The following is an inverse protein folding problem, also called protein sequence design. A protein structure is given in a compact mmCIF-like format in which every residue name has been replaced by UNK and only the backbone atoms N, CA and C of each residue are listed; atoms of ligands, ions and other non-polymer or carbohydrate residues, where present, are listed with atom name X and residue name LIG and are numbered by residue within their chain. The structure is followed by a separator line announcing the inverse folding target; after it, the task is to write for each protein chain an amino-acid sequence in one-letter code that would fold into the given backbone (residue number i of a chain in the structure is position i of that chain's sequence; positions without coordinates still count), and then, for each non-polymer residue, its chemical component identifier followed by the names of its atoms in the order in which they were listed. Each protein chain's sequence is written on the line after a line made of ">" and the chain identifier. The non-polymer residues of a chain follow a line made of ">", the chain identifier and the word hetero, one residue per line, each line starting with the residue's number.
data_IF_562640964750
#
_entry.id   IF_562640964750
#
_cell.length_a   1.000
_cell.length_b   1.000
_cell.length_c   1.000
_cell.angle_alpha   90.00
_cell.angle_beta   90.00
_cell.angle_gamma   90.00
#
_symmetry.space_group_name_H-M   'P 1'
#
loop_
_entity.id
_entity.type
_entity.pdbx_description
1 polymer ?
#
# COMPACT_ATOMS: atom_id res chain seq x y z
N UNK A 1 0.22 -37.33 12.61
CA UNK A 1 -0.35 -37.25 11.94
C UNK A 1 0.32 -36.23 11.08
N UNK A 2 0.52 -36.25 10.03
CA UNK A 2 1.90 -35.24 9.14
C UNK A 2 1.15 -34.61 8.91
N UNK A 3 1.06 -32.96 8.76
CA UNK A 3 0.44 -31.40 9.28
C UNK A 3 1.29 -30.72 7.58
N UNK A 4 0.96 -31.04 6.48
CA UNK A 4 0.78 -30.11 5.10
C UNK A 4 0.60 -28.92 5.02
N UNK A 5 1.93 -27.94 4.53
CA UNK A 5 1.87 -26.53 4.35
C UNK A 5 1.52 -26.13 2.86
N UNK A 6 0.77 -25.00 2.65
CA UNK A 6 0.92 -24.96 1.04
C UNK A 6 1.07 -23.13 0.84
N UNK A 7 1.61 -22.67 0.17
CA UNK A 7 1.89 -21.18 -0.68
C UNK A 7 0.55 -21.00 -1.50
N UNK A 8 -0.36 -20.37 -1.50
CA UNK A 8 -1.79 -20.07 -2.20
C UNK A 8 -1.53 -18.70 -3.15
N UNK A 9 -2.39 -18.77 -3.94
CA UNK A 9 -2.32 -17.71 -4.56
C UNK A 9 -3.10 -16.62 -4.41
N UNK A 10 -3.22 -15.26 -4.80
CA UNK A 10 -4.63 -14.75 -3.96
C UNK A 10 -6.00 -15.50 -5.00
N UNK A 11 -7.35 -15.14 -4.24
CA UNK A 11 -8.59 -15.17 -4.57
C UNK A 11 -8.84 -16.84 -3.78
N UNK A 12 -7.93 -17.79 -3.29
CA UNK A 12 -8.07 -19.22 -2.77
C UNK A 12 -8.98 -18.82 -1.54
N UNK A 13 -8.71 -17.76 -1.07
CA UNK A 13 -9.34 -17.39 0.24
C UNK A 13 -9.85 -16.13 0.28
N UNK A 14 -10.56 -15.29 1.42
CA UNK A 14 -11.53 -14.49 1.37
C UNK A 14 -10.28 -12.74 1.74
N UNK A 15 -9.22 -13.50 2.08
CA UNK A 15 -8.04 -12.12 2.46
C UNK A 15 -7.85 -12.09 1.19
N UNK A 16 -7.06 -10.65 0.93
CA UNK A 16 -6.46 -9.59 0.13
C UNK A 16 -5.27 -10.08 0.01
N UNK A 17 -4.33 -11.05 -1.26
CA UNK A 17 -3.51 -11.07 -1.70
C UNK A 17 -2.99 -12.90 -1.23
N UNK A 18 -2.12 -13.43 -1.44
CA UNK A 18 -1.25 -14.52 -1.22
C UNK A 18 -1.21 -14.72 0.13
N UNK A 19 -1.87 -16.03 0.54
CA UNK A 19 -1.76 -17.22 1.47
C UNK A 19 -1.54 -18.18 2.09
N UNK A 20 -1.08 -18.75 2.97
CA UNK A 20 -0.37 -20.21 3.49
C UNK A 20 -2.25 -20.67 4.02
N UNK A 21 -2.00 -22.21 3.30
CA UNK A 21 -3.06 -23.10 4.06
C UNK A 21 -2.19 -23.95 4.56
N UNK A 22 -2.93 -24.97 5.48
CA UNK A 22 -2.47 -26.60 6.12
C UNK A 22 -3.73 -27.27 5.91
N UNK A 23 -3.38 -28.54 5.67
CA UNK A 23 -4.11 -29.81 5.83
C UNK A 23 -3.74 -30.26 6.99
N UNK A 24 -4.48 -31.32 7.43
CA UNK A 24 -4.96 -31.98 8.38
C UNK A 24 -4.92 -33.78 8.34
N UNK A 25 -4.30 -34.57 7.96
CA UNK A 25 -4.45 -35.79 7.43
C UNK A 25 -4.57 -36.32 6.16
N UNK A 26 -4.76 -37.79 6.12
CA UNK A 26 -4.68 -38.08 4.54
C UNK A 26 -5.95 -38.64 4.34
N UNK A 27 -6.92 -37.40 3.53
CA UNK A 27 -8.58 -37.68 3.74
C UNK A 27 -8.50 -36.89 2.08
N UNK A 28 -8.35 -37.76 1.10
CA UNK A 28 -8.16 -37.40 -0.32
C UNK A 28 -9.62 -38.24 -0.48
N UNK A 29 -10.75 -37.40 -0.89
CA UNK A 29 -12.25 -37.63 -0.78
C UNK A 29 -12.24 -37.45 -2.30
N UNK A 30 -11.87 -38.20 -3.70
CA UNK A 30 -11.87 -37.67 -4.59
C UNK A 30 -11.00 -37.13 -5.36
N UNK A 31 -9.89 -36.57 -4.54
CA UNK A 31 -8.58 -35.80 -5.23
C UNK A 31 -8.55 -34.73 -4.55
N UNK A 32 -9.55 -34.10 -3.71
CA UNK A 32 -9.84 -33.17 -2.91
C UNK A 32 -9.38 -33.09 -1.85
N UNK A 33 -8.71 -32.01 -1.52
CA UNK A 33 -7.82 -31.96 0.21
C UNK A 33 -9.07 -30.31 0.41
N UNK A 34 -9.20 -30.96 1.83
CA UNK A 34 -9.83 -29.60 2.52
C UNK A 34 -8.20 -28.77 3.50
N UNK A 35 -7.94 -27.44 2.72
CA UNK A 35 -7.09 -26.55 3.37
C UNK A 35 -7.46 -25.64 4.17
N UNK A 36 -7.27 -25.53 5.23
CA UNK A 36 -7.48 -24.20 6.45
C UNK A 36 -6.22 -22.99 6.01
N UNK A 37 -7.03 -22.06 6.20
CA UNK A 37 -6.10 -20.77 6.30
C UNK A 37 -5.04 -21.19 7.50
N UNK A 38 -3.79 -20.60 7.41
CA UNK A 38 -2.97 -20.61 8.17
C UNK A 38 -2.90 -18.55 8.86
N UNK A 39 -3.51 -18.63 9.96
CA UNK A 39 -3.62 -17.69 10.52
C UNK A 39 -2.60 -17.22 11.49
N UNK A 40 -1.22 -16.78 10.06
CA UNK A 40 0.23 -16.24 11.12
C UNK A 40 0.13 -15.17 10.04
N UNK A 41 1.46 -14.22 10.83
CA UNK A 41 1.60 -13.20 10.17
C UNK A 41 0.74 -12.29 10.05
N UNK A 42 0.43 -11.87 8.80
CA UNK A 42 -0.27 -10.63 8.40
C UNK A 42 -1.76 -11.22 8.15
N UNK A 43 -1.72 -12.48 8.68
CA UNK A 43 -3.49 -13.20 8.26
C UNK A 43 -3.83 -13.61 9.92
N UNK A 44 -3.13 -12.93 11.15
CA UNK A 44 -2.82 -13.76 12.35
C UNK A 44 -4.10 -13.17 13.01
N UNK A 45 -4.79 -12.14 12.64
CA UNK A 45 -6.29 -11.75 13.13
C UNK A 45 -7.83 -11.85 12.65
N UNK A 46 -7.24 -13.17 11.13
CA UNK A 46 -8.24 -13.32 10.32
C UNK A 46 -9.40 -14.25 11.02
N UNK A 47 -10.30 -14.96 10.56
CA UNK A 47 -11.69 -15.37 10.45
C UNK A 47 -10.56 -16.73 10.22
N UNK A 48 -10.93 -18.06 11.03
CA UNK A 48 -10.59 -19.52 10.10
C UNK A 48 -11.30 -19.82 9.43
N UNK A 49 -10.75 -19.68 7.99
CA UNK A 49 -11.75 -20.18 6.59
C UNK A 49 -10.94 -21.76 6.26
N UNK A 50 -11.30 -22.18 5.45
CA UNK A 50 -11.50 -23.43 4.99
C UNK A 50 -11.98 -23.51 3.41
N UNK A 51 -11.32 -23.78 2.69
CA UNK A 51 -11.62 -24.37 1.16
C UNK A 51 -11.67 -25.32 0.95
N UNK A 52 -11.81 -26.38 0.15
CA UNK A 52 -11.49 -27.71 -0.59
C UNK A 52 -10.60 -27.16 -2.07
N UNK A 53 -9.45 -28.30 -2.40
CA UNK A 53 -8.86 -27.62 -3.76
C UNK A 53 -8.43 -29.01 -3.81
N UNK A 54 -8.21 -29.06 -5.12
CA UNK A 54 -7.65 -30.83 -5.71
C UNK A 54 -6.30 -30.48 -5.58
N UNK A 55 -5.72 -31.46 -5.01
CA UNK A 55 -4.42 -31.90 -4.68
C UNK A 55 -3.46 -31.45 -5.38
N UNK A 56 -4.15 -31.83 -6.96
CA UNK A 56 -3.12 -31.61 -8.11
C UNK A 56 -2.45 -30.18 -8.12
N UNK A 57 -3.40 -29.46 -7.95
CA UNK A 57 -3.44 -27.43 -7.92
C UNK A 57 -2.27 -26.93 -6.99
N UNK A 58 -2.63 -27.79 -5.42
CA UNK A 58 -1.37 -27.40 -4.43
C UNK A 58 -0.58 -28.44 -4.33
N UNK A 59 -0.22 -29.63 -4.97
CA UNK A 59 1.48 -30.53 -4.62
C UNK A 59 2.84 -29.09 -4.97
N UNK A 60 2.52 -28.63 -6.44
CA UNK A 60 4.02 -28.12 -6.05
C UNK A 60 4.38 -26.48 -5.24
N UNK A 61 2.69 -26.56 -4.46
CA UNK A 61 2.68 -24.82 -3.74
C UNK A 61 3.37 -25.47 -2.00
N UNK A 62 4.29 -26.89 -1.32
CA UNK A 62 4.23 -27.56 -0.57
C UNK A 62 5.42 -26.21 -0.21
N UNK A 63 5.24 -25.79 1.08
CA UNK A 63 6.34 -25.40 2.18
C UNK A 63 6.67 -25.49 3.52
N UNK A 64 7.87 -25.39 4.01
CA UNK A 64 7.93 -25.90 5.64
C UNK A 64 6.91 -25.12 6.28
N UNK A 65 6.69 -25.93 7.64
CA UNK A 65 6.13 -25.32 8.84
C UNK A 65 6.42 -24.22 9.16
N UNK A 66 7.52 -23.80 9.15
CA UNK A 66 8.68 -22.45 9.58
C UNK A 66 8.08 -21.36 8.45
N UNK A 67 8.11 -21.57 6.98
CA UNK A 67 7.89 -19.98 6.18
C UNK A 67 6.78 -20.40 6.52
N UNK A 68 5.20 -21.34 6.62
CA UNK A 68 3.86 -21.00 6.76
C UNK A 68 3.39 -19.92 7.95
N UNK A 69 4.25 -20.53 9.24
CA UNK A 69 3.74 -20.15 10.31
C UNK A 69 4.44 -18.52 10.69
N UNK A 70 5.42 -18.26 10.03
CA UNK A 70 6.49 -17.25 9.94
C UNK A 70 5.56 -15.81 9.38
N UNK A 71 4.52 -16.35 8.24
CA UNK A 71 3.37 -15.98 6.60
C UNK A 71 3.98 -14.95 6.19
N UNK A 72 5.61 -15.00 5.95
CA UNK A 72 6.27 -13.78 5.09
C UNK A 72 5.95 -14.14 3.67
N UNK A 73 5.92 -13.28 2.99
CA UNK A 73 5.29 -13.63 1.75
C UNK A 73 4.22 -13.08 1.16
N UNK A 74 3.23 -13.36 2.31
CA UNK A 74 1.55 -12.42 2.73
C UNK A 74 1.56 -11.18 2.11
N UNK A 75 2.99 -10.58 1.90
CA UNK A 75 2.96 -9.07 1.83
C UNK A 75 3.39 -8.88 0.28
N UNK A 76 3.36 -9.97 -0.34
CA UNK A 76 3.68 -9.29 -1.90
C UNK A 76 2.24 -8.73 -2.54
N UNK A 77 2.65 -7.76 -3.18
CA UNK A 77 1.63 -6.57 -3.92
C UNK A 77 1.08 -5.63 -2.51
N UNK A 78 1.32 -5.97 -1.26
CA UNK A 78 0.95 -4.81 -0.33
C UNK A 78 2.20 -4.56 -0.24
N UNK A 79 1.81 -3.11 0.56
CA UNK A 79 2.60 -1.82 1.02
C UNK A 79 2.99 -2.07 2.83
N UNK A 80 4.34 -1.30 3.12
CA UNK A 80 4.67 -1.69 4.42
C UNK A 80 5.54 -0.51 4.40
N UNK A 81 5.59 -0.38 6.14
CA UNK A 81 5.90 0.87 6.52
C UNK A 81 7.15 -0.35 7.40
N UNK A 82 8.61 0.19 7.47
CA UNK A 82 9.68 -0.23 7.87
C UNK A 82 10.40 0.46 8.26
N UNK A 83 11.73 0.09 9.28
CA UNK A 83 12.77 0.95 9.54
C UNK A 83 14.08 0.75 8.28
N UNK A 84 14.15 1.20 7.36
CA UNK A 84 15.28 1.16 6.78
C UNK A 84 16.34 2.31 6.80
N UNK A 85 17.65 1.97 6.37
CA UNK A 85 19.17 2.84 6.50
C UNK A 85 19.00 3.12 4.97
N UNK A 86 18.70 4.26 4.86
CA UNK A 86 18.78 5.43 3.11
C UNK A 86 20.04 4.88 2.82
N UNK A 87 20.84 4.92 1.57
CA UNK A 87 21.87 4.74 0.90
C UNK A 87 22.34 6.37 1.76
N UNK A 88 23.43 6.05 2.15
CA UNK A 88 24.30 7.73 2.86
C UNK A 88 23.89 8.46 3.87
N UNK A 89 22.38 7.78 4.35
CA UNK A 89 21.59 7.94 5.52
C UNK A 89 21.91 7.82 6.58
N UNK A 90 20.97 7.94 7.81
CA UNK A 90 20.49 7.24 9.12
C UNK A 90 19.16 6.59 8.69
N UNK A 91 18.86 5.66 10.00
CA UNK A 91 17.99 4.63 10.22
C UNK A 91 16.92 5.34 10.11
N UNK A 92 15.81 5.57 9.45
CA UNK A 92 14.37 5.91 9.54
C UNK A 92 13.25 4.93 9.07
N UNK A 93 12.16 5.85 9.21
CA UNK A 93 10.84 4.70 8.88
C UNK A 93 10.52 5.16 7.28
N UNK A 94 10.16 4.06 7.06
CA UNK A 94 10.42 4.22 4.97
C UNK A 94 8.74 3.37 4.62
N UNK A 95 8.34 3.88 3.24
CA UNK A 95 7.56 3.30 3.09
C UNK A 95 7.65 2.57 1.73
N UNK A 96 7.74 1.18 0.98
CA UNK A 96 7.97 0.36 0.09
C UNK A 96 6.32 -0.36 -0.31
N UNK A 97 6.49 -0.72 -1.40
CA UNK A 97 5.79 -2.08 -2.34
C UNK A 97 6.45 -3.20 -2.11
N UNK A 98 6.10 -4.19 -1.32
CA UNK A 98 7.04 -5.38 -1.50
C UNK A 98 6.45 -6.22 -2.98
N UNK A 99 7.60 -6.82 -3.19
CA UNK A 99 7.69 -6.84 -5.01
C UNK A 99 8.14 -8.33 -4.37
N UNK A 100 8.38 -9.11 -4.10
CA UNK A 100 9.03 -10.34 -3.71
C UNK A 100 9.05 -10.67 -1.93
N UNK A 101 9.58 -11.83 -1.72
CA UNK A 101 10.10 -12.26 -0.57
C UNK A 101 11.20 -13.87 -1.22
N UNK A 102 11.92 -13.57 -0.08
CA UNK A 102 12.79 -15.35 -0.09
C UNK A 102 12.56 -15.95 1.61
N UNK A 103 12.51 -17.14 2.08
CA UNK A 103 12.45 -17.49 3.35
C UNK A 103 13.68 -17.91 3.26
N UNK A 104 15.07 -17.41 4.59
CA UNK A 104 16.22 -18.10 4.63
C UNK A 104 15.99 -19.13 5.87
N UNK A 105 16.33 -20.32 5.60
CA UNK A 105 15.89 -22.08 6.46
C UNK A 105 17.10 -22.12 7.30
N UNK A 106 18.59 -21.73 7.06
CA UNK A 106 19.91 -21.78 7.54
C UNK A 106 19.90 -20.44 8.44
N UNK A 107 19.33 -19.37 7.87
CA UNK A 107 19.11 -17.98 9.36
C UNK A 107 17.70 -17.77 9.98
N UNK A 108 16.52 -18.92 9.51
CA UNK A 108 15.62 -18.80 10.29
C UNK A 108 15.18 -17.44 10.05
N UNK A 109 15.13 -16.56 9.02
CA UNK A 109 14.24 -15.38 8.73
C UNK A 109 13.63 -15.01 7.15
N UNK A 110 12.73 -14.62 6.81
CA UNK A 110 12.15 -13.73 5.71
C UNK A 110 12.99 -12.53 5.30
N UNK A 111 13.22 -12.71 3.95
CA UNK A 111 13.96 -11.40 3.32
C UNK A 111 13.20 -10.99 2.35
N UNK A 112 12.60 -9.56 2.71
CA UNK A 112 11.56 -8.58 1.64
C UNK A 112 12.32 -8.17 0.77
N UNK A 113 12.01 -8.49 -0.23
CA UNK A 113 12.25 -7.24 -1.87
C UNK A 113 11.02 -6.49 -1.99
N UNK A 114 12.10 -5.03 -1.21
CA UNK A 114 10.76 -4.01 -1.37
C UNK A 114 11.11 -2.91 -2.08
N UNK A 115 10.64 -2.05 -2.57
CA UNK A 115 10.54 -0.97 -3.72
C UNK A 115 10.69 0.27 -2.94
N UNK A 116 11.30 0.85 -2.62
CA UNK A 116 11.20 2.40 -2.00
C UNK A 116 10.93 3.37 -3.08
N UNK A 117 10.17 3.35 -3.77
CA UNK A 117 9.82 4.21 -5.24
C UNK A 117 11.59 4.88 -5.98
N UNK A 118 11.29 3.36 -6.55
CA UNK A 118 12.82 3.55 -7.43
C UNK A 118 13.99 2.89 -7.14
N UNK A 119 13.48 2.84 -5.64
CA UNK A 119 15.19 2.32 -4.93
C UNK A 119 14.64 0.33 -4.32
N UNK A 120 15.43 -0.27 -5.19
CA UNK A 120 15.41 -1.67 -4.59
C UNK A 120 16.33 -2.40 -3.89
N UNK A 121 15.66 -2.48 -2.52
CA UNK A 121 16.52 -2.96 -1.35
C UNK A 121 15.60 -4.76 -1.05
N UNK A 122 16.71 -5.53 -0.88
CA UNK A 122 15.91 -6.30 -0.03
C UNK A 122 16.71 -6.89 1.79
N UNK A 123 14.91 -6.31 2.27
CA UNK A 123 15.38 -5.96 3.87
C UNK A 123 15.50 -7.33 5.05
N UNK A 124 15.73 -7.46 5.87
CA UNK A 124 15.45 -8.39 6.78
C UNK A 124 13.83 -8.07 7.69
N UNK A 125 12.42 -9.70 7.48
CA UNK A 125 11.30 -9.14 7.55
C UNK A 125 11.84 -8.92 9.47
N UNK A 126 10.97 -8.04 10.17
CA UNK A 126 10.95 -8.15 11.60
C UNK A 126 9.76 -7.53 11.79
N UNK A 127 8.92 -8.29 12.33
CA UNK A 127 7.44 -8.11 12.82
C UNK A 127 7.32 -6.77 13.63
N UNK A 128 8.52 -6.67 14.31
CA UNK A 128 7.99 -5.47 15.48
C UNK A 128 8.71 -4.47 14.69
N UNK A 129 9.21 -4.05 13.45
CA UNK A 129 9.95 -2.73 12.93
C UNK A 129 9.15 -3.02 11.50
N UNK A 130 8.43 -3.79 11.20
CA UNK A 130 7.73 -3.59 10.09
C UNK A 130 6.02 -3.74 10.01
N UNK A 131 5.38 -3.03 8.99
CA UNK A 131 3.78 -2.92 9.54
C UNK A 131 2.88 -2.94 7.93
N UNK A 132 2.38 -3.83 7.88
CA UNK A 132 1.31 -3.96 6.48
C UNK A 132 0.83 -2.48 6.88
N UNK A 133 0.45 -1.80 5.80
CA UNK A 133 -0.40 -0.40 6.02
C UNK A 133 -1.68 -0.60 4.86
N UNK A 134 -2.74 0.48 5.19
CA UNK A 134 -3.18 0.31 3.93
C UNK A 134 -3.27 1.49 3.28
N UNK A 135 -3.48 1.25 1.45
CA UNK A 135 -3.06 1.95 0.16
C UNK A 135 -3.14 3.60 0.28
N UNK A 136 -3.81 3.85 1.17
CA UNK A 136 -4.04 5.31 1.50
C UNK A 136 -3.01 5.88 2.67
N UNK A 137 -2.51 4.99 3.87
CA UNK A 137 -1.24 5.23 4.49
C UNK A 137 -0.03 5.15 4.06
N UNK A 138 0.22 4.40 2.56
CA UNK A 138 0.86 4.13 1.94
C UNK A 138 1.34 5.90 1.22
N UNK A 139 0.13 6.34 0.74
CA UNK A 139 0.16 7.64 0.11
C UNK A 139 0.74 8.67 0.59
N UNK A 140 -0.06 8.80 2.16
CA UNK A 140 0.34 9.70 3.05
C UNK A 140 1.28 9.54 3.54
N UNK A 141 2.29 8.72 4.15
CA UNK A 141 3.26 8.43 4.29
C UNK A 141 3.62 9.24 5.75
N UNK A 142 2.75 9.10 6.85
CA UNK A 142 2.84 10.22 7.97
C UNK A 142 4.03 9.92 8.99
N UNK A 143 4.55 9.16 8.56
CA UNK A 143 6.00 8.45 9.59
C UNK A 143 7.09 8.98 8.59
N UNK A 144 7.64 9.46 7.08
CA UNK A 144 8.07 9.15 6.32
C UNK A 144 9.36 9.81 6.74
N UNK A 145 10.36 9.38 6.40
CA UNK A 145 11.95 9.85 6.90
C UNK A 145 12.41 10.37 7.94
N UNK A 146 11.20 9.80 8.86
CA UNK A 146 11.54 10.00 10.23
C UNK A 146 12.37 9.20 10.94
N UNK A 147 13.37 9.48 12.15
CA UNK A 147 14.55 8.92 12.82
C UNK A 147 13.99 7.62 13.54
N UNK A 148 14.03 6.50 13.52
CA UNK A 148 13.81 5.78 14.14
C UNK A 148 13.81 5.91 15.76
N UNK A 149 14.90 6.80 16.53
CA UNK A 149 15.28 7.06 17.70
C UNK A 149 14.61 8.33 17.94
N UNK A 150 13.79 8.89 17.38
CA UNK A 150 12.43 10.02 17.47
C UNK A 150 10.91 9.58 17.41
N UNK A 151 10.94 8.57 16.70
CA UNK A 151 9.61 7.56 16.69
C UNK A 151 9.77 6.46 16.41
N UNK A 152 9.72 5.73 18.12
CA UNK A 152 9.59 4.57 18.43
C UNK A 152 8.37 3.57 17.63
N UNK A 153 8.63 2.23 17.07
CA UNK A 153 7.80 1.61 16.44
C UNK A 153 6.15 1.65 16.80
N UNK A 154 6.16 1.59 18.57
CA UNK A 154 4.32 1.39 18.49
C UNK A 154 3.75 3.02 18.34
N UNK A 155 4.74 3.57 18.70
CA UNK A 155 4.55 4.98 18.30
C UNK A 155 4.00 5.46 16.70
N UNK A 156 5.09 4.89 15.67
CA UNK A 156 4.02 4.95 14.35
C UNK A 156 3.47 4.02 14.17
N UNK A 157 2.65 3.66 14.52
CA UNK A 157 1.77 2.52 14.79
C UNK A 157 0.47 3.24 15.08
N UNK A 158 0.69 3.87 16.38
CA UNK A 158 -0.56 4.82 16.68
C UNK A 158 -0.72 5.81 15.68
N UNK A 159 0.45 6.73 15.29
CA UNK A 159 0.32 7.68 14.25
C UNK A 159 -0.68 6.98 12.47
N UNK A 160 -0.25 5.68 12.22
CA UNK A 160 -1.01 5.29 11.05
C UNK A 160 -2.41 4.84 12.12
N UNK A 161 -2.73 4.51 12.99
CA UNK A 161 -3.92 4.47 13.07
C UNK A 161 -5.00 5.68 13.29
N UNK A 162 -4.15 6.83 13.62
CA UNK A 162 -4.70 7.84 13.36
C UNK A 162 -5.29 8.62 12.15
N UNK A 163 -4.52 8.58 11.78
CA UNK A 163 -4.27 8.78 10.22
C UNK A 163 -5.49 8.17 9.62
N UNK A 164 -5.66 7.08 9.63
CA UNK A 164 -6.17 5.81 9.20
C UNK A 164 -7.44 6.21 9.73
N UNK A 165 -8.22 5.82 10.66
CA UNK A 165 -9.47 6.56 11.43
C UNK A 165 -10.19 7.94 10.81
N UNK A 166 -9.11 8.55 10.98
CA UNK A 166 -9.62 10.45 10.27
C UNK A 166 -10.15 9.97 8.90
N UNK A 167 -9.38 9.72 8.05
CA UNK A 167 -9.47 9.81 6.65
C UNK A 167 -10.51 8.45 6.34
N UNK A 168 -10.99 7.58 7.00
CA UNK A 168 -11.71 6.48 6.88
C UNK A 168 -13.18 6.76 7.45
N UNK A 169 -12.66 8.09 8.67
CA UNK A 169 -14.59 8.63 9.67
C UNK A 169 -14.80 7.66 10.64
N UNK A 170 -13.56 6.60 10.89
CA UNK A 170 -13.83 5.46 11.85
C UNK A 170 -13.63 6.62 13.19
N UNK A 171 -14.99 6.94 14.12
CA UNK A 171 -15.34 7.40 15.24
C UNK A 171 -15.37 9.02 15.16
N UNK A 172 -15.59 9.26 13.76
CA UNK A 172 -16.11 10.61 13.38
C UNK A 172 -16.01 11.06 11.85
N UNK A 173 -15.84 12.46 11.37
CA UNK A 173 -16.43 12.52 10.14
C UNK A 173 -15.27 12.04 9.33
N UNK A 174 -15.50 12.11 8.33
CA UNK A 174 -14.41 11.04 7.04
C UNK A 174 -13.47 12.48 6.59
N UNK A 175 -12.03 12.34 6.11
CA UNK A 175 -11.43 13.66 5.84
C UNK A 175 -10.07 12.93 4.80
N UNK A 176 -10.80 14.10 4.03
CA UNK A 176 -9.80 13.85 2.65
C UNK A 176 -8.75 14.59 2.80
N UNK A 177 -8.71 15.91 3.10
CA UNK A 177 -7.53 16.93 2.68
C UNK A 177 -6.27 16.40 3.74
N UNK A 178 -5.23 15.76 2.71
CA UNK A 178 -4.15 15.50 2.91
C UNK A 178 -3.51 16.18 4.10
N UNK A 179 -3.40 17.56 4.23
CA UNK A 179 -2.41 18.35 4.92
C UNK A 179 -3.08 18.55 6.62
N UNK A 180 -4.51 18.49 6.49
CA UNK A 180 -4.87 18.31 7.98
C UNK A 180 -5.20 16.52 8.39
N UNK A 181 -5.04 16.20 7.86
CA UNK A 181 -4.90 14.75 8.40
C UNK A 181 -3.02 14.24 9.05
N UNK A 182 -2.26 14.83 8.35
CA UNK A 182 -0.78 14.86 8.60
C UNK A 182 -0.25 16.11 9.10
N UNK A 183 -0.67 16.83 9.79
CA UNK A 183 -0.55 17.84 10.53
C UNK A 183 -0.84 17.92 11.94
N UNK A 184 -2.05 16.74 12.48
CA UNK A 184 -2.36 16.34 13.55
C UNK A 184 -1.46 14.86 13.96
N UNK A 185 -1.19 14.75 12.70
CA UNK A 185 0.06 13.23 13.17
C UNK A 185 1.28 13.77 13.60
N UNK A 186 1.78 15.05 12.83
CA UNK A 186 3.57 15.35 13.17
C UNK A 186 4.05 14.81 11.91
N UNK A 187 3.06 15.09 10.28
CA UNK A 187 4.04 14.02 9.75
C UNK A 187 4.14 15.45 8.65
N UNK A 188 5.00 15.11 7.92
CA UNK A 188 5.54 16.10 6.59
C UNK A 188 4.69 16.62 5.64
N UNK A 189 4.30 17.89 5.18
CA UNK A 189 3.45 17.88 3.86
C UNK A 189 3.57 17.06 2.85
N UNK A 190 2.22 16.56 2.25
CA UNK A 190 2.08 15.61 1.23
C UNK A 190 1.95 16.38 0.24
N UNK A 191 3.51 15.77 -0.95
CA UNK A 191 3.33 15.81 -2.33
C UNK A 191 1.78 14.94 -2.82
N UNK A 192 1.19 15.29 -3.40
CA UNK A 192 -0.41 14.54 -3.93
C UNK A 192 -0.03 14.42 -5.52
N UNK A 193 1.12 15.19 -6.19
CA UNK A 193 1.39 14.59 -7.32
C UNK A 193 2.83 13.52 -7.60
N UNK A 194 3.30 13.48 -6.09
CA UNK A 194 3.91 12.36 -6.31
C UNK A 194 3.66 10.50 -7.16
N UNK A 195 3.84 9.86 -7.36
CA UNK A 195 3.87 8.92 -8.41
C UNK A 195 4.67 7.93 -7.07
N UNK A 196 3.47 6.79 -7.00
CA UNK A 196 3.90 5.66 -6.36
C UNK A 196 3.53 4.65 -6.83
N UNK A 197 4.75 3.35 -6.73
CA UNK A 197 4.35 2.34 -7.23
C UNK A 197 3.37 1.16 -6.42
N UNK A 198 2.27 0.86 -7.48
CA UNK A 198 1.73 -0.66 -6.73
C UNK A 198 1.80 -1.51 -7.82
N UNK A 199 1.25 -2.83 -7.25
CA UNK A 199 1.69 -3.90 -7.85
C UNK A 199 0.01 -4.33 -8.13
N UNK A 200 -0.57 -4.40 -9.36
CA UNK A 200 -1.62 -5.19 -10.15
C UNK A 200 -1.36 -6.67 -10.30
N UNK A 201 -2.27 -6.89 -8.92
CA UNK A 201 -2.36 -8.63 -8.68
C UNK A 201 -3.12 -9.02 -10.09
N UNK A 202 -3.76 -8.66 -10.65
CA UNK A 202 -3.96 -9.35 -11.97
C UNK A 202 -3.03 -9.30 -12.96
N UNK A 203 -2.04 -8.42 -13.59
CA UNK A 203 -0.97 -8.79 -14.60
C UNK A 203 0.31 -8.91 -13.60
N UNK A 204 0.30 -8.71 -12.46
CA UNK A 204 1.78 -9.01 -11.84
C UNK A 204 2.65 -7.95 -12.61
N UNK A 205 2.11 -6.75 -12.89
CA UNK A 205 3.18 -5.62 -13.25
C UNK A 205 3.37 -4.33 -12.23
N UNK A 206 4.51 -3.73 -12.19
CA UNK A 206 4.21 -2.47 -11.46
C UNK A 206 4.15 -1.37 -11.70
N UNK A 207 2.57 -0.55 -11.43
CA UNK A 207 2.42 0.79 -12.26
C UNK A 207 2.42 1.35 -11.23
N UNK A 208 2.77 2.87 -11.87
CA UNK A 208 2.98 4.03 -10.99
C UNK A 208 1.89 4.98 -11.12
N UNK A 209 1.33 4.91 -9.88
CA UNK A 209 -0.45 5.61 -9.75
C UNK A 209 0.35 7.03 -8.78
N UNK A 210 -0.35 7.95 -9.30
CA UNK A 210 -0.17 9.39 -8.62
C UNK A 210 -0.58 9.54 -7.21
N UNK A 211 -0.22 9.93 -5.81
CA UNK A 211 -0.77 10.30 -4.68
C UNK A 211 -2.00 10.39 -4.52
N UNK A 212 -2.58 11.62 -5.23
CA UNK A 212 -3.54 12.24 -5.83
C UNK A 212 -4.61 10.86 -6.17
N UNK A 213 -4.61 10.37 -6.87
CA UNK A 213 -5.66 9.69 -7.53
C UNK A 213 -5.57 8.29 -6.42
N UNK A 214 -4.57 7.70 -6.04
CA UNK A 214 -4.97 6.76 -4.68
C UNK A 214 -5.70 7.72 -4.24
N UNK A 215 -5.47 8.47 -3.17
CA UNK A 215 -6.39 8.76 -2.03
C UNK A 215 -7.67 9.36 -2.42
N UNK A 216 -7.92 9.69 -3.64
CA UNK A 216 -9.49 9.87 -4.27
C UNK A 216 -10.30 9.08 -4.58
N UNK A 217 -9.56 7.89 -5.26
CA UNK A 217 -10.14 6.71 -5.03
C UNK A 217 -10.46 5.69 -4.37
N UNK A 218 -9.71 5.81 -3.22
CA UNK A 218 -9.97 4.72 -1.74
C UNK A 218 -10.88 6.03 -1.34
N UNK A 219 -11.08 7.42 -1.67
CA UNK A 219 -11.87 8.12 -0.03
C UNK A 219 -13.00 8.32 -1.00
N UNK A 220 -13.39 8.15 -2.18
CA UNK A 220 -14.71 8.43 -2.89
C UNK A 220 -15.23 7.01 -3.38
N UNK A 221 -14.12 6.67 -4.44
CA UNK A 221 -14.84 5.31 -5.10
C UNK A 221 -15.12 3.81 -3.75
N UNK A 222 -13.71 3.10 -3.24
CA UNK A 222 -14.04 2.50 -2.31
C UNK A 222 -14.85 2.90 -1.00
N UNK A 223 -14.69 4.20 -0.70
CA UNK A 223 -15.23 4.56 0.49
C UNK A 223 -17.01 5.02 0.51
N UNK A 224 -17.23 5.13 -0.48
CA UNK A 224 -18.67 4.63 -1.28
C UNK A 224 -19.10 6.58 -0.59
N UNK A 225 -18.32 7.47 -1.32
CA UNK A 225 -18.57 8.82 -0.85
C UNK A 225 -18.76 9.69 -2.15
N UNK A 226 -19.66 10.65 -2.18
CA UNK A 226 -19.98 11.65 -3.48
C UNK A 226 -18.78 12.42 -3.88
N UNK A 227 -18.54 12.34 -4.92
CA UNK A 227 -16.88 12.58 -5.49
C UNK A 227 -17.38 13.69 -6.32
N UNK A 228 -16.21 14.80 -6.28
CA UNK A 228 -16.73 15.78 -6.58
C UNK A 228 -16.93 16.26 -8.26
N UNK A 229 -18.04 16.93 -8.88
CA UNK A 229 -18.33 17.13 -9.74
C UNK A 229 -16.84 17.32 -11.00
N UNK A 230 -17.15 16.40 -12.31
CA UNK A 230 -16.05 16.49 -13.15
C UNK A 230 -14.98 15.19 -13.00
N UNK A 231 -15.23 14.47 -11.64
CA UNK A 231 -14.33 13.16 -11.51
C UNK A 231 -14.94 12.23 -12.03
N UNK A 232 -14.30 11.04 -12.61
CA UNK A 232 -14.54 10.17 -12.85
C UNK A 232 -13.64 8.72 -12.27
N UNK A 233 -14.19 8.10 -11.92
CA UNK A 233 -12.57 7.01 -11.21
C UNK A 233 -13.11 5.73 -12.41
N UNK A 234 -11.70 5.18 -13.45
CA UNK A 234 -11.83 3.87 -13.68
C UNK A 234 -12.29 2.78 -13.04
N UNK A 235 -12.59 1.24 -13.10
CA UNK A 235 -12.93 0.59 -12.53
C UNK A 235 -12.15 -0.55 -11.41
N UNK A 236 -10.68 0.41 -11.61
CA UNK A 236 -9.55 -0.19 -10.47
C UNK A 236 -8.45 0.87 -10.28
N UNK A 237 -8.00 0.80 -9.35
CA UNK A 237 -6.96 2.17 -8.78
C UNK A 237 -5.63 2.25 -9.74
N UNK A 238 -5.78 1.24 -10.90
CA UNK A 238 -4.78 1.39 -11.89
C UNK A 238 -5.67 2.72 -13.05
N UNK A 239 -6.51 2.79 -13.19
CA UNK A 239 -7.45 3.31 -14.28
C UNK A 239 -7.29 4.51 -13.82
N UNK A 240 -6.14 5.34 -13.73
CA UNK A 240 -5.74 6.68 -13.82
C UNK A 240 -6.30 7.98 -15.04
N UNK A 241 -7.38 8.29 -14.93
CA UNK A 241 -7.75 8.92 -16.49
C UNK A 241 -6.67 10.31 -16.03
N UNK A 242 -5.79 10.63 -16.82
CA UNK A 242 -4.79 11.55 -17.06
C UNK A 242 -5.91 12.62 -17.43
N UNK A 243 -6.23 13.71 -16.79
CA UNK A 243 -7.07 14.83 -17.71
C UNK A 243 -6.14 15.53 -18.59
N UNK A 244 -6.99 15.12 -19.72
CA UNK A 244 -6.10 16.03 -21.10
C UNK A 244 -5.73 17.16 -21.56
N UNK A 245 -4.13 17.31 -21.13
CA UNK A 245 -4.10 18.62 -20.93
C UNK A 245 -3.73 19.05 -22.39
N UNK A 246 -5.01 19.90 -23.10
CA UNK A 246 -5.12 20.88 -24.19
C UNK A 246 -3.79 20.85 -24.39
N UNK A 247 -3.72 20.06 -25.82
CA UNK A 247 -2.76 19.69 -26.93
C UNK A 247 -3.32 19.99 -28.14
N UNK A 248 -4.59 20.20 -28.20
CA UNK A 248 -5.41 20.52 -29.30
C UNK A 248 -5.07 21.91 -29.59
N UNK A 249 -5.01 22.99 -28.58
CA UNK A 249 -4.75 24.68 -28.96
C UNK A 249 -3.30 25.07 -29.44
N UNK A 250 -2.03 24.66 -29.78
CA UNK A 250 -0.83 25.03 -29.79
C UNK A 250 -0.59 24.80 -31.38
N UNK A 251 -1.96 23.87 -32.00
CA UNK A 251 -1.62 23.64 -33.21
C UNK A 251 -1.90 24.67 -34.59
N UNK A 252 -3.07 25.95 -33.79
CA UNK A 252 -3.40 26.76 -34.88
C UNK A 252 -2.54 27.69 -34.91
N UNK A 253 -1.55 27.68 -35.19
CA UNK A 253 -0.57 29.03 -35.22
C UNK A 253 0.85 28.53 -35.96
N UNK A 254 0.28 28.60 -36.98
CA UNK A 254 1.41 28.71 -38.14
C UNK A 254 1.05 29.57 -39.44
N UNK A 255 1.19 30.34 -39.86
CA UNK A 255 0.59 31.61 -40.48
C UNK A 255 1.25 30.45 -42.36
N UNK A 256 0.40 29.97 -43.14
CA UNK A 256 0.64 29.62 -44.50
C UNK A 256 0.72 30.63 -45.24
N UNK A 257 1.85 31.12 -46.00
CA UNK A 257 1.96 32.42 -47.17
C UNK A 257 0.95 31.66 -47.99
N UNK A 258 -0.15 32.38 -48.51
CA UNK A 258 -0.82 32.25 -49.76
C UNK A 258 0.11 32.21 -51.16
N UNK A 259 -0.09 31.95 -52.32
CA UNK A 259 -0.30 32.64 -53.46
C UNK A 259 -1.29 32.37 -54.10
N UNK A 260 -1.98 33.52 -54.42
CA UNK A 260 -3.37 34.22 -54.94
C UNK A 260 -3.49 32.67 -56.06
N UNK A 261 -5.33 32.84 -56.52
CA UNK A 261 -5.68 32.48 -58.01
C UNK A 261 -6.73 31.55 -57.75
N UNK A 262 -7.77 32.82 -57.76
CA UNK A 262 -9.24 32.35 -58.27
C UNK A 262 -9.44 31.33 -59.19
N UNK A 263 -10.50 30.52 -58.41
CA UNK A 263 -11.85 29.99 -59.50
C UNK A 263 -12.78 29.52 -58.80
N UNK A 264 -14.15 29.79 -59.20
CA UNK A 264 -15.20 29.31 -58.53
C UNK A 264 -15.59 27.87 -59.02
N UNK A 265 -16.22 26.82 -58.58
CA UNK A 265 -17.71 26.34 -58.80
C UNK A 265 -18.17 25.59 -58.26
N UNK A 266 -19.72 26.23 -57.60
CA UNK A 266 -20.14 25.15 -56.90
C UNK A 266 -21.32 24.56 -57.52
N UNK A 267 -21.74 23.29 -56.85
CA UNK A 267 -22.31 22.04 -57.33
C UNK A 267 -23.10 21.72 -56.34
N UNK A 268 -24.52 22.14 -55.87
CA UNK A 268 -25.39 21.56 -55.65
C UNK A 268 -26.37 19.95 -55.95
N UNK A 269 -26.36 18.81 -54.81
CA UNK A 269 -26.92 18.08 -55.90
C UNK A 269 -27.62 17.32 -54.46
N UNK A 270 -29.10 17.49 -54.25
CA UNK A 270 -29.70 17.19 -53.54
C UNK A 270 -30.25 15.88 -54.16
N UNK A 271 -30.49 14.58 -53.39
CA UNK A 271 -31.22 13.32 -53.60
C UNK A 271 -31.99 12.67 -52.64
N UNK A 272 -33.95 13.28 -52.62
CA UNK A 272 -34.40 12.53 -51.72
C UNK A 272 -34.67 11.22 -52.68
N UNK A 273 -34.81 10.19 -51.72
CA UNK A 273 -35.69 9.02 -51.55
C UNK A 273 -36.15 8.38 -50.50
N UNK A 274 -37.66 8.48 -50.05
CA UNK A 274 -38.60 8.11 -49.43
C UNK A 274 -38.84 6.44 -49.24
N UNK A 275 -39.21 5.89 -48.38
CA UNK A 275 -39.82 5.00 -47.38
C UNK A 275 -39.99 3.36 -47.83
N UNK A 276 -39.40 2.71 -47.39
CA UNK A 276 -40.67 1.92 -46.90
C UNK A 276 -40.52 1.42 -45.57
N UNK A 277 -41.55 0.73 -44.82
CA UNK A 277 -41.39 0.12 -43.51
C UNK A 277 -42.16 -1.32 -43.12
N UNK A 278 -41.38 -1.56 -42.50
CA UNK A 278 -41.78 -3.39 -42.02
C UNK A 278 -41.17 -3.32 -40.76
N UNK A 279 -42.55 -2.95 -39.68
CA UNK A 279 -42.54 -3.85 -38.43
C UNK A 279 -42.48 -5.39 -38.47
N UNK A 280 -41.43 -5.93 -37.47
CA UNK A 280 -41.67 -7.27 -36.96
C UNK A 280 -40.82 -7.21 -35.59
N UNK A 281 -42.15 -7.49 -34.87
CA UNK A 281 -42.52 -7.09 -33.47
C UNK A 281 -41.97 -9.10 -32.67
N UNK A 282 -40.59 -8.76 -32.11
CA UNK A 282 -39.96 -9.79 -31.41
C UNK A 282 -40.18 -9.52 -29.85
N UNK A 283 -41.70 -10.00 -29.62
CA UNK A 283 -41.23 -10.61 -28.16
C UNK A 283 -40.05 -10.76 -27.03
N UNK A 284 -40.02 -9.82 -26.09
CA UNK A 284 -39.07 -9.92 -24.85
C UNK A 284 -39.87 -10.90 -23.88
N UNK A 285 -39.18 -12.30 -23.21
CA UNK A 285 -39.84 -12.92 -22.69
C UNK A 285 -38.89 -12.12 -20.89
N UNK A 286 -40.09 -11.73 -19.58
CA UNK A 286 -39.18 -11.34 -18.74
C UNK A 286 -38.21 -11.83 -17.63
N UNK A 287 -37.60 -11.37 -17.51
CA UNK A 287 -36.07 -11.31 -17.08
C UNK A 287 -35.90 -10.46 -15.32
N UNK A 288 -36.33 -11.46 -14.29
CA UNK A 288 -36.47 -10.80 -12.84
C UNK A 288 -35.80 -10.01 -12.57
N UNK A 289 -36.01 -8.90 -11.44
CA UNK A 289 -34.75 -8.27 -10.96
C UNK A 289 -34.34 -8.79 -10.00
N UNK A 290 -33.15 -9.02 -10.61
CA UNK A 290 -31.74 -8.89 -9.93
C UNK A 290 -31.31 -7.77 -9.36
N UNK A 291 -31.61 -7.54 -8.08
CA UNK A 291 -31.08 -5.72 -7.40
C UNK A 291 -29.64 -6.12 -7.37
N UNK A 292 -29.00 -4.71 -7.50
CA UNK A 292 -27.57 -4.65 -7.92
C UNK A 292 -26.49 -5.44 -6.38
N UNK A 293 -25.44 -5.67 -6.86
CA UNK A 293 -24.57 -6.06 -5.39
C UNK A 293 -24.07 -5.49 -4.31
N UNK A 294 -24.71 -5.97 -2.93
CA UNK A 294 -23.86 -4.89 -2.15
C UNK A 294 -22.27 -5.10 -2.49
N UNK A 295 -21.69 -3.57 -2.16
CA UNK A 295 -20.47 -3.90 -2.12
C UNK A 295 -19.52 -4.04 -0.87
N UNK A 296 -18.67 -5.41 -1.03
CA UNK A 296 -17.94 -5.82 -0.31
C UNK A 296 -17.10 -4.72 0.49
N UNK A 297 -17.89 -4.90 1.72
CA UNK A 297 -17.05 -4.14 3.34
C UNK A 297 -15.67 -4.96 3.45
N UNK A 298 -14.87 -4.16 3.42
CA UNK A 298 -13.73 -4.86 3.98
C UNK A 298 -13.66 -4.38 5.57
N UNK A 299 -13.91 -5.45 5.57
CA UNK A 299 -13.88 -5.48 7.36
C UNK A 299 -12.87 -5.56 8.29
N UNK A 300 -12.52 -4.59 9.14
CA UNK A 300 -12.00 -4.39 9.87
C UNK A 300 -11.39 -5.13 11.38
N UNK A 301 -10.43 -6.05 11.39
CA UNK A 301 -10.13 -6.31 12.60
C UNK A 301 -10.68 -5.79 13.98
N UNK A 302 -11.72 -5.64 14.84
CA UNK A 302 -11.90 -5.10 16.04
C UNK A 302 -11.09 -5.16 17.35
N UNK A 303 -9.73 -4.70 17.16
CA UNK A 303 -9.06 -4.39 18.69
C UNK A 303 -9.91 -4.30 20.17
N UNK A 304 -10.62 -5.04 20.72
CA UNK A 304 -10.44 -4.67 22.17
C UNK A 304 -9.47 -5.78 22.73
N UNK A 305 -8.45 -4.76 23.41
CA UNK A 305 -7.47 -5.52 24.53
C UNK A 305 -7.68 -4.15 25.29
N UNK A 306 -8.72 -4.47 26.57
CA UNK A 306 -8.63 -3.46 27.53
C UNK A 306 -7.32 -3.28 28.01
N UNK A 307 -6.97 -2.36 28.77
CA UNK A 307 -5.85 -2.31 30.32
C UNK A 307 -6.56 -3.02 31.37
N UNK A 308 -5.43 -4.49 31.83
CA UNK A 308 -5.34 -4.66 32.98
C UNK A 308 -4.19 -5.09 33.11
N UNK A 309 -3.52 -4.08 33.79
CA UNK A 309 -2.40 -4.36 34.86
C UNK A 309 -1.76 -3.13 35.11
N UNK A 310 -2.15 -1.88 35.96
CA UNK A 310 -1.72 -0.83 36.34
C UNK A 310 -1.35 -0.81 37.83
N UNK A 311 -0.92 -1.59 38.66
CA UNK A 311 -1.22 -1.33 40.20
C UNK A 311 0.40 -1.94 40.38
N UNK A 312 1.57 -1.50 40.66
CA UNK A 312 2.37 -1.39 41.59
C UNK A 312 3.55 -0.70 41.03
N UNK A 313 3.98 0.27 42.03
CA UNK A 313 5.14 0.78 41.98
C UNK A 313 5.00 2.37 42.01
N UNK A 314 4.40 2.86 43.24
CA UNK A 314 5.30 4.07 44.06
C UNK A 314 5.94 3.55 45.40
N UNK A 315 7.15 4.10 45.16
CA UNK A 315 7.56 4.29 46.44
C UNK A 315 9.37 4.45 46.29
N UNK A 316 10.19 5.29 45.96
CA UNK A 316 11.11 5.98 46.77
C UNK A 316 11.83 7.11 46.20
N UNK A 317 11.61 8.65 46.78
CA UNK A 317 11.69 9.34 46.74
C UNK A 317 13.12 9.26 47.27
N UNK A 318 14.44 10.22 46.89
CA UNK A 318 15.91 10.32 47.58
C UNK A 318 16.17 11.30 46.45
N UNK A 319 16.78 12.35 46.53
CA UNK A 319 17.97 13.73 46.95
C UNK A 319 18.51 13.21 45.82
N UNK A 320 18.73 14.53 44.43
CA UNK A 320 19.41 15.40 45.09
C UNK A 320 20.58 15.25 44.74
N UNK A 321 21.22 16.33 43.68
CA UNK A 321 22.54 16.31 42.70
C UNK A 321 22.75 15.58 41.86
N UNK A 322 22.33 15.39 40.73
CA UNK A 322 22.73 14.64 39.69
C UNK A 322 22.56 14.68 38.42
N UNK A 323 22.30 16.32 38.07
CA UNK A 323 21.90 16.93 37.03
C UNK A 323 22.92 17.87 36.11
N UNK A 324 24.09 18.30 37.12
CA UNK A 324 25.66 19.32 36.49
C UNK A 324 26.56 18.40 35.83
N UNK A 325 26.30 17.30 36.05
CA UNK A 325 27.67 16.34 35.91
C UNK A 325 27.28 16.30 34.50
N UNK A 326 25.87 15.52 33.73
CA UNK A 326 25.72 15.10 32.49
C UNK A 326 25.85 15.90 31.42
N UNK A 327 25.47 17.03 31.80
CA UNK A 327 25.39 17.74 30.66
C UNK A 327 27.37 18.48 30.01
N UNK A 328 28.34 18.27 31.06
CA UNK A 328 29.22 18.52 30.51
C UNK A 328 29.94 17.24 30.07
N UNK A 329 29.61 16.51 29.82
CA UNK A 329 29.57 15.08 29.26
C UNK A 329 29.70 15.24 28.10
N UNK A 330 28.19 15.91 27.90
CA UNK A 330 27.70 16.06 26.04
C UNK A 330 28.37 16.83 25.48
N UNK A 331 28.84 17.61 26.02
CA UNK A 331 30.07 19.22 25.42
C UNK A 331 31.06 18.77 24.87
N UNK A 332 31.90 17.55 26.05
CA UNK A 332 32.87 16.58 25.20
C UNK A 332 32.92 15.97 24.27
N UNK A 333 31.53 15.31 24.27
CA UNK A 333 31.36 14.45 22.93
C UNK A 333 31.21 14.71 21.72
N UNK A 334 30.55 16.28 21.58
CA UNK A 334 30.27 17.21 20.10
C UNK A 334 31.74 17.84 19.98
N UNK A 335 32.58 17.64 20.51
CA UNK A 335 34.30 18.60 20.62
C UNK A 335 34.50 17.55 19.85
N UNK A 336 34.87 16.52 19.71
CA UNK A 336 35.84 15.18 19.43
C UNK A 336 35.87 14.65 17.59
N UNK A 337 35.03 15.64 16.75
CA UNK A 337 34.66 15.37 15.41
C UNK A 337 34.47 16.65 14.29
N UNK A 338 35.89 17.02 14.57
CA UNK A 338 35.97 18.30 13.92
C UNK A 338 37.47 18.32 13.52
N UNK A 339 37.33 17.03 11.72
CA UNK A 339 38.68 17.40 11.39
C UNK A 339 39.41 18.81 10.61
N UNK A 340 39.77 19.59 11.76
CA UNK A 340 40.45 20.74 11.19
C UNK A 340 41.89 20.50 11.24
N UNK A 341 41.86 21.36 9.58
CA UNK A 341 43.59 20.63 9.34
C UNK A 341 44.46 21.43 10.36
N UNK A 342 45.46 20.85 10.58
CA UNK A 342 46.88 21.79 10.92
C UNK A 342 48.23 21.59 9.90
N UNK A 343 47.68 22.81 8.94
CA UNK A 343 49.14 22.76 8.46
C UNK A 343 50.43 23.26 9.64
N UNK A 344 51.34 21.94 9.53
CA UNK A 344 52.90 22.52 10.10
C UNK A 344 53.79 22.46 9.01
N UNK A 345 54.44 23.55 8.30
CA UNK A 345 55.53 23.76 7.91
C UNK A 345 57.06 23.89 8.84
N UNK A 346 57.97 23.32 8.25
CA UNK A 346 59.40 23.70 8.46
C UNK A 346 60.29 23.01 9.65
N UNK A 347 60.98 22.24 9.38
CA UNK A 347 62.32 22.92 9.29
C UNK A 347 62.96 20.96 9.17
N UNK A 348 63.49 21.10 7.97
CA UNK A 348 64.87 20.87 7.63
C UNK A 348 65.38 21.44 6.14
N UNK A 349 66.54 22.26 6.43
CA UNK A 349 67.37 22.92 5.40
C UNK A 349 66.67 24.24 4.65
#
# INVERSE_FOLDING_TARGET
>A
MATSYFYLRPGVFSVVGFAYGKTEGVGTRGGKVKVKLVLSGRWAEEQAESVDLAEADISPRVVTPEEALDGAGTFVGGVICTSWVRPGGARVWDYGLVVGYKWCTELRHGLLDVNFGGTDASIVYAPHSTQDVAVEIYALQPCGGQSTSLLMAPEMKQQHAKVYNKFNGIDGAALRDSTALLADAGGKLCDETRRLPLLDITSFEVSQVTVHHILDYVFYKEGGRSHPAGVSFGDTIFDEVEPETSTAVAAAARPVVTPSGTEVVLSAGLSDSEEDDHVIEVRRPASAEEGPPKPKRRRRAENEATLQNGQQLQASTGSGTSGLRLEADIDQLISLQRPGGGTSNSAQL
#
